data_IF_084196991962
#
_entry.id   IF_084196991962
#
_cell.length_a   1.000
_cell.length_b   1.000
_cell.length_c   1.000
_cell.angle_alpha   90.00
_cell.angle_beta   90.00
_cell.angle_gamma   90.00
#
_symmetry.space_group_name_H-M   'P 1'
#
loop_
_entity.id
_entity.type
_entity.pdbx_description
1 polymer ?
#
# COMPACT_ATOMS: atom_id res chain seq x y z
N UNK A 1 -16.01 10.56 -1.39
CA UNK A 1 -14.75 11.67 -0.66
C UNK A 1 -13.71 10.68 -1.66
N UNK A 2 -12.34 11.61 -1.63
CA UNK A 2 -11.16 11.50 -1.89
C UNK A 2 -9.85 11.28 -1.73
N UNK A 3 -8.75 11.24 -1.83
CA UNK A 3 -7.48 11.67 -0.80
C UNK A 3 -7.16 12.76 -0.95
N UNK A 4 -8.19 13.56 -2.42
CA UNK A 4 -7.82 14.99 -2.39
C UNK A 4 -8.97 15.85 -1.36
N UNK A 5 -9.73 15.12 -0.98
CA UNK A 5 -10.55 16.01 -0.29
C UNK A 5 -10.77 15.50 1.51
N UNK A 6 -10.13 14.36 1.51
CA UNK A 6 -9.93 13.86 2.89
C UNK A 6 -8.60 12.49 2.67
N UNK A 7 -7.23 13.52 2.83
CA UNK A 7 -6.06 12.46 2.99
C UNK A 7 -6.29 11.52 4.33
N UNK A 8 -6.30 10.12 3.52
CA UNK A 8 -6.32 9.61 5.29
C UNK A 8 -4.93 8.61 6.09
N UNK A 9 -3.80 8.76 4.84
CA UNK A 9 -2.62 8.20 5.91
C UNK A 9 -1.71 8.92 6.32
N UNK A 10 -1.69 10.54 5.86
CA UNK A 10 -0.84 11.59 6.28
C UNK A 10 -1.40 11.87 7.89
N UNK A 11 -2.52 11.62 7.90
CA UNK A 11 -3.23 11.78 9.45
C UNK A 11 -2.97 10.92 10.67
N UNK A 12 -3.24 11.41 12.13
CA UNK A 12 -3.52 10.89 13.08
C UNK A 12 -4.13 9.33 12.69
N UNK A 13 -3.49 8.50 13.08
CA UNK A 13 -5.16 7.36 12.73
C UNK A 13 -6.00 7.47 14.28
N UNK A 14 -6.93 6.61 13.34
CA UNK A 14 -8.16 6.77 14.48
C UNK A 14 -8.11 5.45 15.22
N UNK A 15 -8.43 5.10 16.23
CA UNK A 15 -8.04 3.56 17.02
C UNK A 15 -9.60 2.79 16.85
N UNK A 16 -10.54 3.47 16.25
CA UNK A 16 -11.92 3.00 16.22
C UNK A 16 -12.94 3.09 14.62
N UNK A 17 -13.81 2.59 14.10
CA UNK A 17 -14.52 2.93 13.09
C UNK A 17 -15.37 4.51 13.50
N UNK A 18 -15.61 4.57 15.11
CA UNK A 18 -16.70 5.76 15.42
C UNK A 18 -15.09 6.76 15.40
N UNK A 19 -13.96 7.18 15.54
CA UNK A 19 -13.02 7.66 15.50
C UNK A 19 -12.96 8.21 14.09
N UNK A 20 -12.89 6.77 13.43
CA UNK A 20 -12.70 7.36 11.71
C UNK A 20 -13.85 7.99 11.08
N UNK A 21 -15.04 7.87 11.50
CA UNK A 21 -15.93 8.49 10.77
C UNK A 21 -16.04 9.85 11.71
N UNK A 22 -15.94 10.08 12.57
CA UNK A 22 -15.99 11.47 13.47
C UNK A 22 -14.73 12.51 12.99
N UNK A 23 -13.68 11.73 12.70
CA UNK A 23 -12.39 12.36 11.81
C UNK A 23 -13.13 13.08 10.07
N UNK A 24 -13.84 12.52 9.85
CA UNK A 24 -14.57 12.65 8.30
C UNK A 24 -15.39 13.84 8.77
N UNK A 25 -15.92 14.31 9.36
CA UNK A 25 -16.71 15.21 9.99
C UNK A 25 -16.63 16.50 9.01
N UNK A 26 -15.76 17.16 9.10
CA UNK A 26 -15.18 17.90 7.76
C UNK A 26 -14.41 17.52 6.64
N UNK A 27 -15.17 16.06 6.05
CA UNK A 27 -14.39 16.11 5.11
C UNK A 27 -15.62 16.47 3.33
N UNK A 28 -14.83 17.04 2.57
CA UNK A 28 -15.92 17.63 1.44
C UNK A 28 -16.15 16.57 0.55
N UNK A 29 -17.27 16.55 -0.27
CA UNK A 29 -17.49 15.43 -1.30
C UNK A 29 -16.23 15.67 -2.80
N UNK A 30 -15.97 14.82 -3.15
CA UNK A 30 -15.14 15.21 -3.84
C UNK A 30 -16.47 15.45 -5.40
N UNK A 31 -16.99 15.03 -5.71
CA UNK A 31 -18.13 15.39 -6.69
C UNK A 31 -19.65 15.14 -6.01
N UNK A 32 -20.60 15.41 -6.91
CA UNK A 32 -21.75 15.42 -6.61
C UNK A 32 -22.23 13.84 -6.53
N UNK A 33 -23.21 12.84 -5.66
CA UNK A 33 -23.29 11.73 -5.72
C UNK A 33 -24.09 11.28 -6.68
N UNK A 34 -23.28 9.82 -6.91
CA UNK A 34 -23.73 9.22 -8.70
C UNK A 34 -23.06 10.04 -9.46
N UNK A 35 -22.35 10.85 -10.09
CA UNK A 35 -21.43 11.57 -10.95
C UNK A 35 -20.81 11.73 -11.56
N UNK A 36 -19.52 10.78 -10.31
CA UNK A 36 -18.06 10.62 -10.92
C UNK A 36 -17.92 9.54 -9.40
N UNK A 37 -16.82 8.53 -10.21
CA UNK A 37 -16.95 7.33 -9.15
C UNK A 37 -14.72 7.86 -8.94
N UNK A 38 -14.79 7.47 -7.84
CA UNK A 38 -13.48 7.69 -7.21
C UNK A 38 -13.31 6.34 -5.67
N UNK A 39 -12.10 5.60 -6.29
CA UNK A 39 -12.20 4.39 -5.28
C UNK A 39 -11.43 5.27 -3.78
N UNK A 40 -11.88 5.16 -2.41
CA UNK A 40 -11.23 5.67 -1.34
C UNK A 40 -11.83 4.93 -0.38
N UNK A 41 -10.33 4.49 0.82
CA UNK A 41 -10.91 3.53 1.18
C UNK A 41 -11.67 3.97 2.69
N UNK A 42 -11.42 5.41 3.28
CA UNK A 42 -12.64 5.91 4.20
C UNK A 42 -14.32 5.49 3.78
N UNK A 43 -14.25 5.43 2.50
CA UNK A 43 -15.67 5.37 2.11
C UNK A 43 -16.08 3.73 2.54
N UNK A 44 -15.49 2.92 2.51
CA UNK A 44 -15.80 1.21 3.57
C UNK A 44 -15.85 1.45 4.62
N UNK A 45 -15.07 2.54 5.76
CA UNK A 45 -14.88 2.68 7.07
C UNK A 45 -16.55 3.06 7.32
N UNK A 46 -16.96 4.23 6.54
CA UNK A 46 -18.07 4.64 6.80
C UNK A 46 -19.16 3.60 6.21
N UNK A 47 -19.30 2.67 5.65
CA UNK A 47 -20.35 1.87 5.13
C UNK A 47 -20.04 0.88 6.65
N UNK A 48 -18.75 0.49 7.10
CA UNK A 48 -18.73 -0.34 8.04
C UNK A 48 -19.44 0.13 9.80
N UNK A 49 -18.89 1.60 9.96
CA UNK A 49 -19.65 1.80 11.02
C UNK A 49 -21.50 1.93 11.05
N UNK A 50 -21.73 2.01 9.38
CA UNK A 50 -22.91 2.21 9.34
C UNK A 50 -23.87 0.82 9.78
N UNK A 51 -22.77 0.12 9.63
CA UNK A 51 -23.14 -1.78 9.82
C UNK A 51 -23.43 -1.57 11.48
N UNK A 52 -22.56 -1.22 12.25
CA UNK A 52 -22.10 -0.82 13.74
C UNK A 52 -23.67 -0.30 14.25
N UNK A 53 -23.68 1.06 13.77
CA UNK A 53 -24.88 1.54 14.21
C UNK A 53 -26.31 1.10 14.01
N UNK A 54 -26.23 0.71 12.47
CA UNK A 54 -28.07 -0.02 12.25
C UNK A 54 -27.85 -1.64 13.61
N UNK A 55 -26.78 -1.99 13.37
CA UNK A 55 -26.84 -3.64 14.11
C UNK A 55 -26.83 -3.53 15.60
N UNK A 56 -26.64 -2.25 16.07
CA UNK A 56 -25.67 -2.07 17.46
C UNK A 56 -24.85 -3.29 18.15
N UNK A 57 -24.02 -3.41 17.23
CA UNK A 57 -22.85 -4.98 17.45
C UNK A 57 -21.43 -4.31 16.89
N UNK A 58 -20.45 -4.29 17.19
CA UNK A 58 -19.54 -4.20 16.40
C UNK A 58 -19.10 -4.98 14.99
N UNK A 59 -18.19 -4.41 14.36
CA UNK A 59 -18.22 -4.91 12.55
C UNK A 59 -17.45 -6.10 12.82
N UNK A 60 -16.63 -6.58 13.98
CA UNK A 60 -16.41 -7.93 13.84
C UNK A 60 -17.14 -8.88 14.20
N UNK A 61 -18.24 -8.43 15.89
CA UNK A 61 -19.00 -9.55 16.19
C UNK A 61 -20.59 -9.03 15.08
N UNK A 62 -20.65 -8.51 13.85
CA UNK A 62 -21.70 -8.28 12.96
C UNK A 62 -20.77 -9.48 11.83
N UNK A 63 -19.76 -9.44 11.05
CA UNK A 63 -19.24 -10.37 10.36
C UNK A 63 -19.06 -11.66 10.53
N UNK A 64 -18.98 -12.17 11.99
CA UNK A 64 -18.69 -13.26 13.09
C UNK A 64 -20.18 -13.88 13.08
N UNK A 65 -20.95 -13.16 13.32
CA UNK A 65 -22.16 -13.19 13.40
C UNK A 65 -23.21 -13.89 12.09
N UNK A 66 -23.18 -12.76 11.04
CA UNK A 66 -23.57 -12.91 10.07
C UNK A 66 -23.36 -13.21 8.62
N UNK A 67 -21.70 -13.26 8.96
CA UNK A 67 -20.62 -14.04 7.38
C UNK A 67 -19.62 -14.98 8.08
N UNK A 68 -18.98 -14.91 8.98
CA UNK A 68 -17.90 -15.74 9.18
C UNK A 68 -18.15 -16.67 9.65
N UNK A 69 -19.54 -17.29 10.87
CA UNK A 69 -19.51 -18.13 11.53
C UNK A 69 -20.22 -18.83 10.40
N UNK A 70 -21.50 -18.35 9.66
CA UNK A 70 -22.20 -19.01 8.90
C UNK A 70 -21.45 -19.85 7.49
N UNK A 71 -20.43 -18.93 7.35
CA UNK A 71 -19.52 -19.94 6.10
C UNK A 71 -18.51 -20.80 7.17
N UNK A 72 -19.06 -21.34 8.10
CA UNK A 72 -17.70 -21.98 8.82
C UNK A 72 -16.46 -20.97 8.53
N UNK A 73 -15.58 -19.88 8.52
CA UNK A 73 -15.22 -19.17 8.38
C UNK A 73 -13.98 -18.93 9.85
N UNK A 74 -13.80 -20.29 10.96
CA UNK A 74 -13.10 -19.95 12.17
C UNK A 74 -11.88 -18.93 12.13
N UNK A 75 -10.89 -19.17 11.43
CA UNK A 75 -9.59 -18.48 11.47
C UNK A 75 -10.16 -17.03 10.85
N UNK A 76 -11.32 -16.36 10.83
CA UNK A 76 -11.14 -15.16 10.06
C UNK A 76 -11.91 -14.11 11.49
N UNK A 77 -11.52 -12.93 11.40
CA UNK A 77 -11.71 -11.74 11.98
C UNK A 77 -11.54 -10.11 11.57
N UNK A 78 -12.12 -9.81 12.10
CA UNK A 78 -11.29 -8.21 11.87
C UNK A 78 -10.50 -7.33 13.27
N UNK A 79 -9.26 -6.75 12.43
CA UNK A 79 -9.24 -6.17 13.21
C UNK A 79 -8.95 -4.59 13.58
N UNK A 80 -8.34 -3.60 13.76
CA UNK A 80 -8.80 -2.22 13.75
C UNK A 80 -7.57 -1.38 13.51
N UNK A 81 -6.53 -2.36 13.88
CA UNK A 81 -5.29 -1.09 13.84
C UNK A 81 -4.11 -2.34 13.62
N UNK A 82 -2.83 -2.05 12.95
CA UNK A 82 -1.43 -3.37 12.51
C UNK A 82 -1.45 -3.89 13.83
N UNK A 83 -1.36 -2.69 14.75
CA UNK A 83 -0.95 -3.27 16.36
C UNK A 83 -1.10 -4.82 16.55
N UNK A 84 -2.49 -5.43 16.06
CA UNK A 84 -3.65 -6.25 16.61
C UNK A 84 -3.00 -7.30 15.32
N UNK A 85 -2.14 -7.49 14.56
CA UNK A 85 -1.68 -8.67 13.23
C UNK A 85 -1.02 -9.44 14.56
N UNK A 86 -1.54 -10.88 14.86
CA UNK A 86 -1.15 -12.23 15.52
C UNK A 86 0.82 -12.14 15.04
N UNK A 87 1.07 -12.89 15.42
CA UNK A 87 2.56 -13.70 14.93
C UNK A 87 2.45 -14.36 13.97
N UNK A 88 1.27 -14.86 13.48
CA UNK A 88 1.15 -15.73 12.42
C UNK A 88 0.93 -15.34 11.43
N UNK A 89 0.32 -13.83 11.38
CA UNK A 89 0.05 -12.53 10.10
C UNK A 89 1.17 -11.94 9.79
N UNK A 90 3.04 -12.60 10.53
CA UNK A 90 3.70 -11.29 10.32
C UNK A 90 3.66 -10.87 8.59
N UNK A 91 4.30 -9.48 8.34
CA UNK A 91 4.29 -9.48 7.02
C UNK A 91 6.32 -8.63 6.85
N UNK A 92 6.34 -8.75 5.62
CA UNK A 92 7.62 -9.33 5.10
C UNK A 92 7.80 -8.24 4.19
N UNK A 93 9.25 -7.10 4.27
CA UNK A 93 9.20 -6.05 2.99
C UNK A 93 10.55 -7.19 2.09
N UNK A 94 10.67 -7.45 0.75
CA UNK A 94 11.40 -7.91 0.05
C UNK A 94 12.58 -6.94 -0.21
N UNK A 95 14.40 -7.53 0.49
CA UNK A 95 14.94 -6.68 0.16
C UNK A 95 16.10 -7.88 -0.59
N UNK A 96 16.66 -7.55 -1.81
CA UNK A 96 17.39 -8.28 -2.47
C UNK A 96 17.20 -9.77 -2.65
N UNK A 97 15.55 -10.07 -2.70
CA UNK A 97 14.76 -11.04 -3.41
C UNK A 97 15.07 -12.11 -1.52
N UNK A 98 15.58 -11.83 0.03
CA UNK A 98 15.17 -11.73 1.30
C UNK A 98 14.02 -11.60 1.80
N UNK A 99 13.11 -12.32 2.26
CA UNK A 99 11.99 -11.92 3.52
C UNK A 99 12.19 -11.21 4.43
N UNK A 100 12.06 -10.11 4.19
CA UNK A 100 12.79 -9.13 5.84
C UNK A 100 11.40 -8.50 6.47
N UNK A 101 10.81 -9.27 8.27
CA UNK A 101 10.27 -9.17 8.51
C UNK A 101 10.02 -8.08 9.03
N UNK A 102 8.96 -6.99 8.84
CA UNK A 102 8.66 -5.58 9.49
C UNK A 102 7.29 -5.77 9.79
N UNK A 103 7.26 -4.88 11.09
CA UNK A 103 5.96 -4.37 11.33
C UNK A 103 5.17 -3.59 10.45
N UNK A 104 3.97 -3.88 9.65
CA UNK A 104 2.67 -3.10 9.00
C UNK A 104 2.58 -1.29 9.28
N UNK A 105 3.25 -0.24 8.47
CA UNK A 105 2.95 0.90 9.50
C UNK A 105 1.80 0.90 10.29
N UNK A 106 1.68 2.25 10.69
CA UNK A 106 0.61 2.27 11.44
C UNK A 106 -0.57 3.16 10.11
N UNK A 107 -1.57 2.29 10.58
CA UNK A 107 -2.85 2.48 9.70
C UNK A 107 -3.75 1.88 10.24
N UNK A 108 -5.46 2.53 10.08
CA UNK A 108 -6.42 2.11 10.56
C UNK A 108 -7.27 1.35 9.05
N UNK A 109 -7.34 -0.20 9.55
CA UNK A 109 -7.85 -0.70 8.42
C UNK A 109 -8.83 -1.65 8.53
N UNK A 110 -9.75 -1.09 9.73
CA UNK A 110 -11.03 -2.23 9.74
C UNK A 110 -12.25 -1.38 8.58
N UNK A 111 -12.79 -2.20 8.06
CA UNK A 111 -14.33 -1.88 7.29
C UNK A 111 -13.21 -1.40 6.04
N UNK A 112 -12.06 -1.49 5.83
CA UNK A 112 -11.26 -1.17 4.41
C UNK A 112 -10.30 -1.71 4.09
N UNK A 113 -9.75 -2.77 5.02
CA UNK A 113 -8.24 -3.99 5.00
C UNK A 113 -7.98 -4.63 5.87
N UNK A 114 -8.84 -4.42 6.91
CA UNK A 114 -8.43 -5.05 8.57
C UNK A 114 -8.95 -6.52 8.75
N UNK A 115 -9.57 -7.43 7.62
CA UNK A 115 -9.86 -8.63 7.69
C UNK A 115 -8.55 -9.61 7.78
N UNK A 116 -8.10 -10.18 8.66
CA UNK A 116 -7.73 -11.39 8.84
C UNK A 116 -8.20 -12.89 8.32
N UNK A 117 -7.99 -13.71 7.69
CA UNK A 117 -8.28 -14.72 6.62
C UNK A 117 -7.55 -16.00 6.82
N UNK A 118 -7.55 -17.41 6.66
CA UNK A 118 -7.13 -18.70 5.94
C UNK A 118 -7.39 -19.13 4.27
N UNK A 119 -6.51 -19.42 3.65
CA UNK A 119 -7.20 -19.94 2.23
C UNK A 119 -8.26 -20.77 2.38
N UNK A 120 -8.02 -21.37 3.45
CA UNK A 120 -9.32 -22.58 3.78
C UNK A 120 -10.79 -21.59 3.62
N UNK A 121 -10.57 -20.10 5.07
CA UNK A 121 -11.72 -19.26 5.09
C UNK A 121 -12.15 -18.48 3.82
N UNK A 122 -11.07 -18.14 2.74
CA UNK A 122 -11.47 -17.59 2.02
C UNK A 122 -11.73 -18.55 0.92
N UNK A 123 -11.69 -19.85 0.39
CA UNK A 123 -12.02 -20.77 -0.33
C UNK A 123 -13.78 -20.91 0.27
N UNK A 124 -14.33 -21.12 1.25
CA UNK A 124 -15.45 -21.05 1.57
C UNK A 124 -16.40 -19.63 1.29
N UNK A 125 -15.58 -18.63 1.60
CA UNK A 125 -15.94 -17.31 0.78
C UNK A 125 -16.24 -17.01 -0.70
N UNK A 126 -15.26 -17.65 -1.53
CA UNK A 126 -15.51 -17.18 -2.98
C UNK A 126 -16.48 -18.76 -3.43
N UNK A 127 -17.09 -20.11 -2.89
CA UNK A 127 -17.49 -20.79 -2.92
C UNK A 127 -19.64 -19.84 -2.43
N UNK A 128 -19.62 -18.80 -1.42
CA UNK A 128 -20.77 -18.39 -1.28
C UNK A 128 -20.86 -17.24 -2.30
N UNK A 129 -19.55 -16.70 -3.08
CA UNK A 129 -19.82 -15.39 -4.02
C UNK A 129 -20.09 -16.07 -5.05
N UNK A 130 -19.89 -17.63 -5.28
CA UNK A 130 -19.86 -17.99 -6.50
C UNK A 130 -21.24 -19.26 -6.55
N UNK A 131 -21.53 -19.26 -5.76
CA UNK A 131 -22.66 -20.26 -5.23
C UNK A 131 -24.09 -19.20 -4.93
N UNK A 132 -24.08 -18.09 -5.27
CA UNK A 132 -25.67 -17.44 -5.50
C UNK A 132 -25.50 -17.08 -4.09
N UNK A 133 -24.71 -16.59 -3.41
CA UNK A 133 -24.49 -16.24 -1.83
C UNK A 133 -24.80 -17.11 -1.03
N UNK A 134 -25.01 -19.25 -1.42
CA UNK A 134 -24.31 -19.77 -0.16
C UNK A 134 -23.45 -20.59 -0.24
N UNK A 135 -22.88 -20.93 1.69
CA UNK A 135 -21.76 -21.42 1.44
C UNK A 135 -21.80 -23.00 1.60
N UNK A 136 -20.55 -23.60 1.66
CA UNK A 136 -20.51 -24.79 1.32
C UNK A 136 -21.11 -25.90 1.71
N UNK A 137 -22.32 -25.41 3.19
CA UNK A 137 -23.36 -26.22 3.60
C UNK A 137 -24.50 -26.13 3.30
N UNK A 138 -24.88 -25.19 2.14
CA UNK A 138 -26.04 -24.52 1.76
C UNK A 138 -26.49 -23.19 2.79
N UNK A 139 -26.06 -22.83 3.49
CA UNK A 139 -25.76 -21.63 4.24
C UNK A 139 -26.54 -20.69 3.74
N UNK A 140 -27.09 -19.87 3.48
CA UNK A 140 -26.99 -18.52 2.72
C UNK A 140 -26.90 -16.99 3.94
N UNK A 141 -25.81 -16.46 2.98
CA UNK A 141 -25.21 -14.82 3.67
C UNK A 141 -26.34 -14.18 2.54
N UNK A 142 -26.83 -13.63 1.55
CA UNK A 142 -27.11 -12.79 0.91
C UNK A 142 -28.09 -13.86 -0.03
N UNK A 143 -29.11 -12.92 -0.05
CA UNK A 143 -29.94 -13.34 -1.53
C UNK A 143 -29.41 -12.91 -2.56
N UNK A 144 -29.65 -14.47 -3.65
CA UNK A 144 -29.40 -14.25 -4.74
C UNK A 144 -29.07 -12.48 -6.07
N UNK A 145 -30.82 -12.22 -5.56
CA UNK A 145 -30.53 -10.81 -6.23
C UNK A 145 -29.49 -9.45 -5.61
N UNK A 146 -29.81 -9.83 -3.91
CA UNK A 146 -28.66 -8.93 -3.23
C UNK A 146 -27.39 -9.50 -3.99
N UNK A 147 -26.88 -10.41 -4.14
CA UNK A 147 -25.42 -10.97 -5.29
C UNK A 147 -25.32 -10.05 -6.32
N UNK A 148 -26.07 -10.75 -7.26
CA UNK A 148 -25.93 -10.01 -8.47
C UNK A 148 -25.81 -8.49 -8.30
N UNK A 149 -26.44 -7.89 -7.48
CA UNK A 149 -26.23 -6.25 -7.12
C UNK A 149 -24.95 -5.90 -6.52
N UNK A 150 -24.16 -6.87 -5.95
CA UNK A 150 -22.93 -6.55 -5.72
C UNK A 150 -21.99 -6.86 -6.44
N UNK A 151 -21.83 -7.59 -7.42
CA UNK A 151 -21.18 -8.00 -8.41
C UNK A 151 -21.47 -7.09 -10.18
N UNK A 152 -22.84 -5.73 -9.63
CA UNK A 152 -23.09 -5.13 -10.85
C UNK A 152 -22.27 -3.78 -10.58
N UNK A 153 -21.24 -3.67 -11.53
CA UNK A 153 -20.94 -1.96 -11.77
C UNK A 153 -21.90 -1.34 -12.05
N UNK A 154 -21.45 -0.03 -10.94
CA UNK A 154 -22.11 1.34 -11.33
C UNK A 154 -22.00 1.86 -12.93
N UNK A 155 -23.00 2.68 -13.45
CA UNK A 155 -23.01 3.34 -14.75
C UNK A 155 -21.43 4.13 -15.03
N UNK A 156 -21.56 4.67 -13.46
CA UNK A 156 -20.23 6.03 -13.52
C UNK A 156 -18.63 5.30 -12.91
N UNK A 157 -18.70 4.23 -12.56
CA UNK A 157 -17.51 3.48 -12.55
C UNK A 157 -17.23 2.67 -13.76
N UNK A 158 -18.48 2.10 -14.73
CA UNK A 158 -17.74 1.09 -15.41
C UNK A 158 -17.41 -0.01 -15.50
N UNK A 159 -16.79 -0.08 -14.68
CA UNK A 159 -16.00 -1.92 -13.92
C UNK A 159 -16.52 -1.96 -12.57
N UNK A 160 -16.34 -1.16 -11.79
CA UNK A 160 -16.55 -1.39 -10.18
C UNK A 160 -17.59 -1.45 -9.80
N UNK A 161 -18.12 -2.48 -8.96
CA UNK A 161 -19.04 -2.62 -8.21
C UNK A 161 -19.46 -2.33 -6.65
N UNK A 162 -19.68 -2.92 -5.73
CA UNK A 162 -19.94 -2.60 -4.56
C UNK A 162 -18.86 -3.82 -3.83
N UNK A 163 -17.57 -3.45 -3.83
CA UNK A 163 -16.28 -4.03 -3.13
C UNK A 163 -15.82 -5.09 -4.35
N UNK A 164 -16.35 -5.13 -5.86
CA UNK A 164 -15.16 -6.31 -6.51
C UNK A 164 -15.31 -5.26 -8.01
N UNK A 165 -14.33 -5.81 -8.56
CA UNK A 165 -13.55 -5.02 -10.05
C UNK A 165 -14.22 -6.10 -10.81
N UNK A 166 -15.05 -6.11 -12.13
CA UNK A 166 -15.48 -6.63 -13.26
C UNK A 166 -15.06 -6.66 -14.30
N UNK A 167 -13.60 -7.45 -15.11
CA UNK A 167 -12.75 -7.07 -15.89
C UNK A 167 -13.07 -8.44 -16.70
N UNK A 168 -11.54 -8.69 -16.97
CA UNK A 168 -11.18 -10.08 -18.10
C UNK A 168 -10.46 -10.60 -18.13
N UNK A 169 -10.21 -11.78 -17.95
CA UNK A 169 -8.26 -12.70 -17.77
C UNK A 169 -7.66 -11.99 -18.92
N UNK A 170 -6.56 -12.48 -19.17
CA UNK A 170 -5.40 -12.47 -20.16
C UNK A 170 -5.85 -13.23 -21.68
N UNK A 171 -7.30 -14.31 -20.99
CA UNK A 171 -7.41 -15.37 -22.18
C UNK A 171 -8.95 -14.32 -22.82
N UNK A 172 -9.26 -13.04 -22.33
CA UNK A 172 -10.66 -12.66 -22.61
C UNK A 172 -11.61 -12.84 -21.91
N UNK A 173 -11.57 -14.33 -20.83
CA UNK A 173 -12.60 -14.35 -20.30
C UNK A 173 -13.09 -13.51 -18.87
N UNK A 174 -14.99 -13.48 -18.15
CA UNK A 174 -14.75 -12.80 -17.38
C UNK A 174 -14.33 -12.89 -15.78
N UNK A 175 -14.23 -12.52 -15.41
CA UNK A 175 -13.94 -12.03 -14.08
C UNK A 175 -14.25 -11.08 -13.49
N UNK A 176 -14.38 -11.58 -11.83
CA UNK A 176 -14.97 -10.79 -10.87
C UNK A 176 -13.94 -11.10 -9.59
N UNK A 177 -12.85 -9.94 -9.13
CA UNK A 177 -12.34 -9.80 -7.85
C UNK A 177 -11.81 -8.56 -7.11
N UNK A 178 -11.31 -8.77 -6.56
CA UNK A 178 -10.33 -7.77 -5.95
C UNK A 178 -9.07 -7.56 -5.14
N UNK A 179 -8.11 -7.21 -5.30
CA UNK A 179 -6.67 -7.14 -4.68
C UNK A 179 -6.80 -6.49 -3.53
N UNK A 180 -6.18 -6.73 -2.54
CA UNK A 180 -5.79 -5.96 -0.71
C UNK A 180 -4.10 -5.92 -1.46
N UNK A 181 -3.50 -4.65 -0.81
CA UNK A 181 -2.50 -4.29 -1.04
C UNK A 181 -2.15 -3.24 0.29
N UNK A 182 -1.38 -4.10 1.16
CA UNK A 182 -0.81 -3.71 2.41
C UNK A 182 1.21 -3.30 2.24
N UNK A 183 1.74 -2.42 3.01
CA UNK A 183 3.30 -2.41 2.85
C UNK A 183 4.20 -3.54 3.43
N UNK A 184 3.37 -4.85 4.05
CA UNK A 184 4.10 -5.85 4.58
C UNK A 184 3.08 -7.09 4.16
N UNK A 185 1.92 -6.86 3.65
CA UNK A 185 0.97 -8.09 2.87
C UNK A 185 0.20 -7.55 1.67
N UNK A 186 0.11 -8.66 0.99
CA UNK A 186 -0.82 -8.29 -0.27
C UNK A 186 -2.09 -9.32 -0.45
N UNK A 187 -2.81 -9.56 -1.01
CA UNK A 187 -3.84 -10.41 -1.41
C UNK A 187 -4.91 -9.95 -2.74
N UNK A 188 -5.25 -11.17 -2.95
CA UNK A 188 -6.30 -10.94 -4.29
C UNK A 188 -7.04 -12.34 -4.25
N UNK A 189 -7.97 -12.07 -4.54
CA UNK A 189 -9.43 -13.31 -4.83
C UNK A 189 -9.88 -12.48 -6.27
N UNK A 190 -10.63 -13.95 -6.58
CA UNK A 190 -10.86 -13.90 -8.40
C UNK A 190 -12.17 -15.08 -8.40
N UNK A 191 -13.27 -14.58 -8.85
CA UNK A 191 -14.37 -15.47 -9.59
C UNK A 191 -13.97 -15.47 -10.86
N UNK A 192 -14.36 -16.34 -11.74
CA UNK A 192 -14.51 -17.04 -12.78
C UNK A 192 -15.22 -17.77 -13.67
N UNK A 193 -16.67 -17.00 -14.00
CA UNK A 193 -17.77 -17.29 -14.14
C UNK A 193 -17.73 -18.62 -15.17
N UNK A 194 -16.96 -18.37 -16.09
CA UNK A 194 -17.11 -19.28 -17.20
C UNK A 194 -16.66 -20.36 -17.00
N UNK A 195 -15.80 -20.80 -15.82
CA UNK A 195 -15.02 -22.19 -15.47
C UNK A 195 -15.85 -22.35 -14.38
N UNK A 196 -16.51 -21.55 -13.67
CA UNK A 196 -16.90 -22.09 -12.28
C UNK A 196 -15.88 -21.53 -10.83
N UNK A 197 -14.99 -21.79 -11.46
CA UNK A 197 -13.94 -21.84 -10.18
C UNK A 197 -13.49 -20.59 -9.80
N UNK A 198 -12.73 -20.37 -8.29
CA UNK A 198 -12.65 -18.80 -7.74
C UNK A 198 -11.24 -18.84 -7.14
N UNK A 199 -10.28 -18.18 -7.11
CA UNK A 199 -9.00 -18.54 -6.84
C UNK A 199 -8.81 -17.43 -5.84
N UNK A 200 -8.22 -17.40 -4.90
CA UNK A 200 -7.91 -16.45 -3.46
C UNK A 200 -6.35 -16.68 -3.27
N UNK A 201 -6.01 -15.30 -3.19
CA UNK A 201 -3.88 -15.57 -2.67
C UNK A 201 -3.71 -14.51 -1.83
N UNK A 202 -3.40 -15.15 -0.57
CA UNK A 202 -2.66 -14.16 0.66
C UNK A 202 -1.11 -14.53 0.64
N UNK A 203 -0.19 -13.27 0.56
CA UNK A 203 1.00 -13.32 0.26
C UNK A 203 1.20 -12.31 1.56
N UNK A 204 2.26 -12.92 3.14
CA UNK A 204 2.92 -11.99 3.93
C UNK A 204 3.80 -11.62 3.47
N UNK A 205 3.86 -10.96 2.11
CA UNK A 205 5.03 -10.06 1.54
C UNK A 205 3.98 -8.43 0.90
N UNK A 206 5.09 -7.13 0.77
CA UNK A 206 4.09 -6.03 0.30
C UNK A 206 4.01 -5.72 -0.82
N UNK A 207 3.28 -4.54 -0.74
CA UNK A 207 2.78 -4.28 -2.22
C UNK A 207 3.73 -4.66 -3.21
N UNK A 208 5.04 -3.71 -2.90
CA UNK A 208 6.24 -3.34 -3.74
C UNK A 208 6.44 -4.46 -4.65
N UNK A 209 5.96 -5.78 -4.38
CA UNK A 209 6.63 -6.87 -5.08
C UNK A 209 4.94 -7.42 -5.78
N UNK A 210 3.78 -7.13 -5.48
CA UNK A 210 2.71 -7.64 -5.90
C UNK A 210 2.73 -9.63 -5.73
N UNK A 211 3.34 -10.03 -5.14
CA UNK A 211 3.03 -10.97 -5.50
C UNK A 211 2.01 -12.21 -5.09
N UNK A 212 1.22 -11.22 -4.30
CA UNK A 212 -0.33 -12.19 -4.19
C UNK A 212 -1.19 -11.90 -5.74
N UNK A 213 -1.23 -11.01 -6.60
CA UNK A 213 -1.94 -10.66 -7.78
C UNK A 213 -1.08 -11.38 -8.87
N UNK A 214 -0.28 -11.24 -8.45
CA UNK A 214 1.07 -12.12 -9.95
C UNK A 214 1.00 -14.00 -9.54
N UNK A 215 0.58 -13.99 -8.50
CA UNK A 215 0.37 -15.42 -8.33
C UNK A 215 -0.99 -16.02 -8.73
N UNK A 216 -1.92 -15.08 -7.97
CA UNK A 216 -3.19 -15.20 -9.06
C UNK A 216 -3.15 -15.43 -10.79
N UNK A 217 -2.53 -14.40 -11.14
CA UNK A 217 -2.42 -14.22 -12.40
C UNK A 217 -2.04 -15.69 -12.91
N UNK A 218 -1.23 -16.16 -12.61
CA UNK A 218 -0.79 -17.38 -13.10
C UNK A 218 -1.44 -18.58 -12.90
N UNK A 219 -2.02 -18.85 -11.54
CA UNK A 219 -2.87 -19.84 -11.64
C UNK A 219 -4.22 -19.83 -11.97
N UNK A 220 -4.99 -18.47 -12.45
CA UNK A 220 -5.91 -18.50 -13.43
C UNK A 220 -5.74 -18.67 -14.90
N UNK A 221 -4.59 -18.67 -15.36
CA UNK A 221 -3.97 -18.82 -16.40
C UNK A 221 -3.90 -20.63 -16.68
N UNK A 222 -3.49 -20.73 -15.41
CA UNK A 222 -3.56 -22.62 -15.46
C UNK A 222 -4.80 -23.31 -15.31
N UNK A 223 -5.86 -22.71 -15.00
CA UNK A 223 -7.35 -23.05 -14.23
C UNK A 223 -7.49 -22.84 -16.50
N UNK A 224 -7.32 -21.80 -17.19
CA UNK A 224 -7.83 -21.20 -18.12
C UNK A 224 -6.87 -22.34 -19.38
N UNK A 225 -6.09 -23.07 -19.20
CA UNK A 225 -5.23 -23.40 -19.71
C UNK A 225 -4.35 -23.00 -20.83
N UNK A 226 -4.03 -21.66 -20.53
CA UNK A 226 -3.35 -20.93 -20.86
C UNK A 226 -1.47 -20.77 -20.45
N UNK A 227 -0.68 -20.28 -21.04
CA UNK A 227 0.68 -20.04 -20.72
C UNK A 227 0.82 -19.00 -19.67
N UNK A 228 1.53 -19.30 -18.57
CA UNK A 228 1.27 -18.59 -17.56
C UNK A 228 2.20 -17.25 -17.78
N UNK A 229 2.05 -16.08 -17.43
CA UNK A 229 2.55 -14.82 -17.87
C UNK A 229 3.91 -14.97 -16.99
N UNK A 230 5.23 -14.33 -18.00
CA UNK A 230 6.43 -14.73 -17.06
C UNK A 230 6.82 -13.86 -16.08
N UNK A 231 7.50 -14.50 -14.95
CA UNK A 231 8.06 -13.48 -14.30
C UNK A 231 8.54 -12.60 -14.09
N UNK A 232 7.57 -11.19 -13.47
CA UNK A 232 8.00 -9.92 -13.90
C UNK A 232 9.60 -9.88 -13.57
N UNK A 233 10.00 -8.96 -13.72
CA UNK A 233 12.15 -8.41 -13.83
C UNK A 233 12.15 -8.16 -12.33
N UNK A 234 12.96 -9.11 -11.76
CA UNK A 234 13.55 -9.06 -10.51
C UNK A 234 14.21 -7.86 -9.93
N UNK A 235 13.15 -7.49 -8.86
CA UNK A 235 13.78 -6.12 -8.56
C UNK A 235 14.95 -5.83 -7.89
N UNK A 236 15.41 -7.96 -7.30
CA UNK A 236 16.64 -7.70 -6.74
C UNK A 236 17.87 -7.04 -7.68
N UNK A 237 17.68 -7.05 -8.83
CA UNK A 237 18.82 -6.27 -9.79
C UNK A 237 18.72 -4.44 -9.42
N UNK A 238 17.22 -4.47 -9.32
CA UNK A 238 17.37 -2.54 -8.74
C UNK A 238 17.60 -2.87 -7.60
N UNK A 239 17.39 -3.21 -6.57
CA UNK A 239 17.59 -3.69 -5.50
C UNK A 239 19.58 -3.14 -5.53
N UNK A 240 20.05 -4.18 -6.05
CA UNK A 240 21.46 -4.46 -6.01
C UNK A 240 21.94 -3.14 -6.95
N UNK A 241 21.44 -2.55 -7.78
CA UNK A 241 22.34 -1.09 -8.60
C UNK A 241 22.13 -0.22 -7.39
N UNK A 242 20.70 0.05 -7.26
CA UNK A 242 20.62 1.07 -5.65
C UNK A 242 21.87 0.98 -4.32
N UNK A 243 21.68 -0.47 -4.07
CA UNK A 243 23.01 -0.46 -2.74
C UNK A 243 23.96 -0.08 -3.16
N UNK A 244 24.77 -0.32 -4.55
CA UNK A 244 26.43 0.10 -5.32
C UNK A 244 26.05 1.53 -5.37
N UNK A 245 24.89 2.13 -5.81
CA UNK A 245 25.31 3.74 -5.73
C UNK A 245 24.81 4.16 -4.57
N UNK A 246 24.88 3.92 -3.37
CA UNK A 246 24.42 4.00 -1.86
C UNK A 246 26.22 4.37 -1.63
N UNK A 247 26.51 2.98 -1.86
CA UNK A 247 27.92 2.59 -1.43
C UNK A 247 28.98 3.78 -2.21
N UNK A 248 28.79 3.80 -3.70
CA UNK A 248 29.23 4.87 -4.54
C UNK A 248 29.21 6.25 -3.71
N UNK A 249 28.10 6.61 -3.40
CA UNK A 249 27.72 7.89 -3.08
C UNK A 249 28.39 8.24 -1.58
N UNK A 250 28.02 6.99 -0.53
CA UNK A 250 28.95 7.56 0.41
C UNK A 250 30.69 7.61 0.07
N UNK A 251 31.11 6.75 -0.88
CA UNK A 251 32.83 6.80 -1.21
C UNK A 251 32.90 8.36 -1.57
N UNK A 252 32.17 8.68 -2.71
CA UNK A 252 32.22 10.31 -3.07
C UNK A 252 31.81 11.56 -2.08
N UNK A 253 31.14 11.43 -1.06
CA UNK A 253 30.67 12.27 0.18
C UNK A 253 32.24 12.31 1.14
N UNK A 254 32.08 11.08 1.64
CA UNK A 254 33.84 11.12 2.29
C UNK A 254 34.83 11.52 1.22
N UNK A 255 35.08 11.07 0.54
CA UNK A 255 36.13 11.83 -0.83
C UNK A 255 35.91 13.24 -0.66
N UNK A 256 34.68 14.02 -0.74
CA UNK A 256 34.72 15.38 -0.43
C UNK A 256 34.80 16.01 0.54
N UNK A 257 34.33 15.39 1.73
CA UNK A 257 34.75 15.63 3.02
C UNK A 257 36.29 16.25 3.38
N UNK A 258 37.26 14.55 2.98
CA UNK A 258 38.66 14.61 3.44
C UNK A 258 38.97 15.71 2.02
N UNK A 259 38.52 16.58 1.32
CA UNK A 259 39.20 17.37 0.45
C UNK A 259 38.99 18.37 0.89
N UNK A 260 37.99 19.13 1.63
CA UNK A 260 37.23 20.27 1.86
C UNK A 260 38.00 21.28 2.12
N UNK A 261 39.48 20.52 3.26
CA UNK A 261 40.42 21.35 3.58
C UNK A 261 40.99 22.22 2.30
N UNK A 262 41.21 21.47 0.91
CA UNK A 262 42.01 21.50 -0.42
C UNK A 262 40.87 22.73 -0.99
N UNK A 263 39.18 22.63 -0.81
CA UNK A 263 38.09 23.02 -1.81
C UNK A 263 38.53 25.01 -1.06
N UNK A 264 38.80 24.88 0.32
CA UNK A 264 38.71 26.01 1.18
C UNK A 264 39.43 26.61 0.75
N UNK A 265 41.03 25.99 0.45
CA UNK A 265 41.80 27.12 0.35
C UNK A 265 42.61 27.79 -0.59
N UNK A 266 41.36 27.89 -1.94
CA UNK A 266 41.80 28.84 -2.79
C UNK A 266 40.29 30.18 -3.08
N UNK A 267 39.76 29.80 -1.87
CA UNK A 267 38.01 30.42 -2.06
C UNK A 267 37.97 31.23 -0.83
N UNK A 268 37.27 32.76 -0.99
CA UNK A 268 36.78 33.34 -0.08
C UNK A 268 35.59 33.50 0.02
N UNK A 269 34.87 33.87 1.13
CA UNK A 269 33.46 33.79 1.74
C UNK A 269 32.57 34.72 0.47
N UNK A 270 32.49 34.35 -0.49
CA UNK A 270 31.68 35.26 -1.49
C UNK A 270 30.41 35.34 -1.13
N UNK A 271 29.27 35.31 -2.17
CA UNK A 271 27.66 34.85 -2.67
C UNK A 271 28.05 33.70 -3.28
N UNK A 272 28.98 34.00 -4.73
CA UNK A 272 29.51 32.87 -5.25
C UNK A 272 30.07 31.48 -4.48
N UNK A 273 30.61 31.40 -3.76
CA UNK A 273 31.29 30.73 -3.52
C UNK A 273 30.02 29.90 -2.32
N UNK A 274 29.33 30.46 -1.93
CA UNK A 274 28.15 30.25 -0.98
C UNK A 274 26.89 29.28 -1.87
N UNK A 275 26.39 30.11 -3.20
CA UNK A 275 25.99 29.23 -4.54
C UNK A 275 26.38 28.18 -4.58
N UNK A 276 27.52 28.15 -5.02
CA UNK A 276 28.15 26.63 -5.04
C UNK A 276 27.66 25.25 -3.76
N UNK A 277 27.71 25.41 -3.10
CA UNK A 277 26.87 24.88 -2.04
C UNK A 277 25.45 24.20 -2.13
N UNK A 278 24.44 25.27 -2.88
CA UNK A 278 23.41 24.83 -3.30
C UNK A 278 22.74 23.63 -3.50
N UNK A 279 23.69 22.88 -4.33
CA UNK A 279 23.66 21.78 -5.31
C UNK A 279 23.55 20.36 -3.97
N UNK A 280 24.08 21.17 -2.81
CA UNK A 280 24.35 19.98 -2.06
C UNK A 280 22.83 19.74 -0.94
N UNK A 281 21.94 20.76 -0.97
CA UNK A 281 21.05 20.90 -0.52
C UNK A 281 20.08 19.57 -0.84
N UNK A 282 19.84 19.60 -2.42
CA UNK A 282 18.80 18.82 -3.09
C UNK A 282 18.15 17.60 -2.36
N UNK A 283 19.49 16.79 -2.12
CA UNK A 283 19.20 15.32 -1.29
C UNK A 283 18.06 15.66 -0.32
N UNK A 284 18.82 16.50 0.88
CA UNK A 284 18.01 17.16 2.08
C UNK A 284 16.40 17.63 1.68
N UNK A 285 16.16 18.66 0.48
CA UNK A 285 15.03 18.86 0.57
C UNK A 285 14.08 17.67 -0.16
N UNK A 286 14.81 16.65 -0.86
CA UNK A 286 14.33 15.61 -1.88
C UNK A 286 13.67 14.67 -0.67
N UNK A 287 14.72 14.12 0.14
CA UNK A 287 14.52 13.90 1.69
C UNK A 287 13.28 14.08 2.21
N UNK A 288 13.11 15.73 2.47
CA UNK A 288 11.65 15.85 2.83
C UNK A 288 10.41 16.21 2.70
N UNK A 289 10.42 15.85 1.08
CA UNK A 289 9.38 16.37 0.19
C UNK A 289 9.36 14.57 -0.55
N UNK A 290 9.64 13.93 -0.21
CA UNK A 290 9.89 12.59 -0.98
C UNK A 290 8.40 11.77 -1.22
N UNK A 291 7.47 11.77 -0.12
CA UNK A 291 6.22 11.56 0.09
C UNK A 291 5.09 12.61 -0.73
N UNK A 292 5.35 13.38 -1.08
CA UNK A 292 4.67 14.40 -1.98
C UNK A 292 5.14 13.96 -3.28
N UNK A 293 6.27 13.98 -3.97
CA UNK A 293 6.64 13.90 -4.74
C UNK A 293 6.29 11.90 -5.52
N UNK A 294 5.89 11.06 -4.57
CA UNK A 294 5.61 9.71 -4.83
C UNK A 294 4.00 9.86 -4.85
N UNK A 295 3.75 10.56 -4.03
CA UNK A 295 1.97 11.25 -4.22
C UNK A 295 1.29 11.45 -5.25
N UNK A 296 2.45 12.80 -5.86
CA UNK A 296 2.56 13.07 -7.47
C UNK A 296 2.21 11.99 -8.51
N UNK A 297 3.61 10.89 -8.45
CA UNK A 297 3.36 10.14 -9.27
C UNK A 297 1.92 9.02 -8.90
N UNK A 298 1.80 8.87 -8.01
CA UNK A 298 0.47 8.26 -7.56
C UNK A 298 -0.88 8.79 -7.75
N UNK A 299 -1.04 9.69 -8.87
CA UNK A 299 -2.40 10.60 -9.53
C UNK A 299 -2.87 11.36 -8.03
N UNK A 300 -1.75 11.92 -7.74
CA UNK A 300 -2.51 12.80 -5.97
C UNK A 300 -2.57 11.60 -5.23
N UNK A 301 -2.54 10.46 -4.94
CA UNK A 301 -2.50 9.64 -3.83
C UNK A 301 -1.73 9.78 -2.43
N UNK A 302 -2.52 9.98 -1.11
CA UNK A 302 -2.02 10.58 -0.10
C UNK A 302 -1.09 9.27 0.01
N UNK A 303 0.11 9.94 0.64
CA UNK A 303 1.22 9.03 0.48
C UNK A 303 1.93 10.05 2.02
N UNK A 304 2.16 8.81 3.36
CA UNK A 304 2.75 9.43 4.07
C UNK A 304 4.36 8.60 4.21
N UNK A 305 4.90 9.67 4.91
CA UNK A 305 6.55 9.90 4.64
C UNK A 305 7.17 8.14 5.24
N UNK A 306 6.83 7.92 6.31
CA UNK A 306 7.07 6.49 6.61
C UNK A 306 7.03 5.81 5.41
N UNK A 307 5.62 5.93 4.71
CA UNK A 307 5.05 4.37 3.42
C UNK A 307 6.27 4.47 2.91
N UNK A 308 6.78 5.88 2.21
CA UNK A 308 7.88 5.47 1.04
C UNK A 308 9.00 4.81 1.22
N UNK A 309 9.30 4.65 2.83
CA UNK A 309 10.53 3.36 3.01
C UNK A 309 9.61 2.16 2.92
N UNK A 310 8.66 1.74 3.33
CA UNK A 310 8.57 0.75 2.96
C UNK A 310 7.94 0.46 1.26
N UNK A 311 7.12 1.54 0.48
CA UNK A 311 7.35 1.11 -0.64
C UNK A 311 8.74 0.99 -1.65
N UNK A 312 9.98 1.60 -1.63
CA UNK A 312 11.20 1.86 -2.09
C UNK A 312 12.31 1.77 -0.98
N UNK A 313 12.62 0.75 0.22
CA UNK A 313 13.29 0.70 0.97
C UNK A 313 15.01 0.69 0.42
N UNK A 314 15.42 0.64 -0.64
CA UNK A 314 16.33 0.65 -1.03
C UNK A 314 17.05 1.86 -1.64
N UNK A 315 16.31 2.50 -2.32
CA UNK A 315 15.79 3.28 -2.85
C UNK A 315 16.18 4.60 -1.63
N UNK A 316 14.96 4.65 -0.34
CA UNK A 316 15.66 5.61 0.92
C UNK A 316 16.80 5.42 1.32
N UNK A 317 17.26 4.01 1.26
CA UNK A 317 18.85 4.16 1.94
C UNK A 317 19.67 5.09 0.81
N UNK A 318 19.37 4.97 -0.03
CA UNK A 318 20.68 5.52 -1.18
C UNK A 318 20.20 7.09 -0.95
N UNK A 319 19.23 7.65 -0.73
CA UNK A 319 18.22 9.04 -0.48
C UNK A 319 18.76 9.39 1.03
N UNK A 320 18.99 8.54 2.12
CA UNK A 320 19.45 8.71 2.88
C UNK A 320 21.31 9.12 3.45
N UNK A 321 21.71 8.27 2.32
CA UNK A 321 22.98 8.17 2.00
C UNK A 321 23.31 9.26 1.41
N UNK A 322 22.41 9.95 0.35
CA UNK A 322 22.94 11.14 -0.53
C UNK A 322 22.58 12.46 0.12
N UNK A 323 22.09 12.08 1.41
CA UNK A 323 21.37 13.28 2.38
C UNK A 323 22.45 13.38 3.38
N UNK A 324 22.92 12.43 3.83
CA UNK A 324 23.79 12.72 5.09
C UNK A 324 25.25 12.71 4.30
N UNK A 325 25.56 12.55 3.24
CA UNK A 325 26.58 12.66 2.90
C UNK A 325 26.51 14.14 2.29
N UNK A 326 25.75 14.58 1.91
CA UNK A 326 25.78 16.19 1.47
C UNK A 326 25.41 16.65 2.78
N UNK A 327 25.29 16.41 3.53
CA UNK A 327 25.37 17.39 4.74
C UNK A 327 26.81 17.31 5.07
N UNK A 328 27.15 16.54 5.09
CA UNK A 328 28.59 16.29 6.05
C UNK A 328 29.43 17.08 5.48
N UNK A 329 29.26 16.88 4.15
CA UNK A 329 30.07 17.82 3.17
C UNK A 329 29.83 19.13 3.38
N UNK A 330 28.70 19.66 3.51
CA UNK A 330 28.31 21.48 3.51
C UNK A 330 29.01 21.65 4.98
N UNK A 331 28.10 20.88 5.90
CA UNK A 331 29.37 21.17 7.15
C UNK A 331 31.14 21.58 7.13
N UNK A 332 31.61 20.25 6.46
CA UNK A 332 32.93 20.22 6.71
C UNK A 332 33.46 21.76 5.39
N UNK A 333 33.07 22.10 4.60
CA UNK A 333 33.30 22.78 3.83
C UNK A 333 33.01 24.50 4.54
N UNK A 334 31.96 24.84 5.45
CA UNK A 334 31.39 25.94 5.86
C UNK A 334 32.50 26.19 7.22
N UNK A 335 32.84 24.99 7.67
CA UNK A 335 33.85 25.11 8.63
C UNK A 335 34.82 25.61 8.08
N UNK A 336 35.63 25.01 7.46
CA UNK A 336 36.74 25.37 6.37
C UNK A 336 36.92 26.69 6.16
N UNK A 337 35.87 27.54 5.66
CA UNK A 337 35.37 28.88 5.49
C UNK A 337 35.75 29.73 6.42
N UNK A 338 34.53 29.30 7.63
CA UNK A 338 34.85 30.56 8.68
C UNK A 338 36.70 30.29 9.44
N UNK A 339 37.08 28.85 9.50
CA UNK A 339 38.12 29.29 10.55
C UNK A 339 39.23 29.97 9.41
N UNK A 340 39.27 30.13 8.22
CA UNK A 340 40.12 31.32 7.47
C UNK A 340 40.07 32.51 7.59
N UNK A 341 38.56 32.67 7.47
CA UNK A 341 38.28 34.49 8.14
C UNK A 341 38.60 34.74 9.57
N UNK A 342 38.90 33.95 10.67
CA UNK A 342 39.68 33.78 11.72
C UNK A 342 41.16 33.96 11.94
N UNK A 343 41.59 33.49 10.83
CA UNK A 343 43.26 33.52 11.11
C UNK A 343 43.78 34.32 9.41
#
# INVERSE_FOLDING_TARGET
MSDRTFPAFSRRQPGSLREAVAGMRTARLAAAPGTRWEYHNPNFQVAARLVEVVSGRTFDDYLRTYVFGPLGMADSRTIDVAAELPASARGHLMILGAAVALPEPPAFGNGSGGVLSSARDMAAWLVAQGNRGRGPDGTSIVSPPGLATLHRPSAVSGSYALGWSVGRTASGAPTIGHGGDLFTSTAYQALLPASGHGVAVMANTGLSHGHASALAERLIALIEGTPPPPAGTPLVVVDAVLLVLAVATAALAGRAVLRSRRWAAGRVVRPWTLVRLLPLLAPLLLLASIHRVVGALYRGRDVAWVQVAYLYPTFMVLLATATLGSAAVLVARLFRLGRRERA
#
